data_IF_882076217782
#
_entry.id   IF_882076217782
#
_cell.length_a   1.000
_cell.length_b   1.000
_cell.length_c   1.000
_cell.angle_alpha   90.00
_cell.angle_beta   90.00
_cell.angle_gamma   90.00
#
_symmetry.space_group_name_H-M   'P 1'
#
loop_
_entity.id
_entity.type
_entity.pdbx_description
1 polymer ?
#
# COMPACT_ATOMS: atom_id res chain seq x y z
N UNK A 1 5.74 -9.42 -31.02
CA UNK A 1 5.31 -7.80 -30.70
C UNK A 1 4.45 -8.01 -29.78
N UNK A 2 5.26 -6.88 -28.74
CA UNK A 2 4.67 -6.32 -27.59
C UNK A 2 3.19 -5.91 -27.60
N UNK A 3 2.59 -6.24 -26.68
CA UNK A 3 0.55 -6.40 -26.52
C UNK A 3 0.83 -4.90 -26.66
N UNK A 4 -0.21 -4.63 -27.32
CA UNK A 4 -0.93 -2.93 -27.20
C UNK A 4 -1.81 -2.48 -26.16
N UNK A 5 -1.49 -1.46 -25.31
CA UNK A 5 -2.14 -1.28 -24.32
C UNK A 5 -3.21 -1.31 -24.33
N UNK A 6 -4.82 -1.47 -23.33
CA UNK A 6 -6.30 -1.34 -23.16
C UNK A 6 -6.08 0.13 -23.13
N UNK A 7 -6.37 0.87 -22.06
CA UNK A 7 -5.59 1.91 -21.85
C UNK A 7 -4.89 2.80 -21.09
N UNK A 8 -4.73 4.36 -21.33
CA UNK A 8 -3.45 5.36 -21.00
C UNK A 8 -4.16 5.70 -19.60
N UNK A 9 -3.59 5.72 -18.47
CA UNK A 9 -4.16 6.70 -17.53
C UNK A 9 -3.14 7.41 -16.95
N UNK A 10 -2.69 8.71 -17.02
CA UNK A 10 -1.52 9.40 -16.70
C UNK A 10 -0.47 9.29 -17.23
N UNK A 11 -0.56 8.76 -18.19
CA UNK A 11 1.20 8.63 -19.49
C UNK A 11 1.21 7.51 -18.83
N UNK A 12 0.50 5.97 -18.02
CA UNK A 12 1.15 5.01 -17.65
C UNK A 12 0.07 4.10 -18.59
N UNK A 13 0.62 3.14 -19.69
CA UNK A 13 0.04 2.01 -19.88
C UNK A 13 -0.45 0.78 -19.66
N UNK A 14 -1.87 0.66 -19.10
CA UNK A 14 -2.71 -0.80 -18.75
C UNK A 14 -3.19 -1.64 -19.37
N UNK A 15 -2.80 -2.53 -19.30
CA UNK A 15 -2.79 -3.90 -19.72
C UNK A 15 -4.02 -4.66 -19.27
N UNK A 16 -5.20 -4.64 -19.65
CA UNK A 16 -5.91 -5.39 -19.19
C UNK A 16 -5.68 -7.12 -19.27
N UNK A 17 -6.02 -7.89 -18.01
CA UNK A 17 -5.50 -9.47 -17.44
C UNK A 17 -6.64 -10.13 -17.29
N UNK A 18 -6.98 -11.67 -17.01
CA UNK A 18 -7.74 -12.33 -17.03
C UNK A 18 -8.07 -11.96 -15.28
N UNK A 19 -9.55 -12.29 -15.42
CA UNK A 19 -9.87 -11.98 -14.00
C UNK A 19 -10.32 -10.36 -13.01
N UNK A 20 -9.93 -9.25 -14.41
CA UNK A 20 -10.03 -8.03 -14.27
C UNK A 20 -8.88 -7.54 -13.36
N UNK A 21 -8.03 -7.90 -13.47
CA UNK A 21 -6.83 -7.70 -13.05
C UNK A 21 -6.16 -6.58 -14.45
N UNK A 22 -5.34 -5.85 -14.00
CA UNK A 22 -4.62 -4.85 -14.94
C UNK A 22 -2.97 -4.90 -15.00
N UNK A 23 -2.09 -5.30 -15.76
CA UNK A 23 -0.75 -4.93 -15.75
C UNK A 23 -0.25 -3.66 -16.03
N UNK A 24 0.64 -3.17 -15.77
CA UNK A 24 1.45 -1.98 -15.16
C UNK A 24 2.66 -2.54 -15.65
N UNK A 25 3.92 -1.79 -16.02
CA UNK A 25 5.16 -1.33 -15.97
C UNK A 25 5.83 -0.78 -14.60
N UNK A 26 6.37 -1.33 -13.90
CA UNK A 26 7.26 -1.04 -12.76
C UNK A 26 8.20 -0.55 -12.79
N UNK A 27 9.26 0.91 -13.11
CA UNK A 27 10.41 1.02 -13.10
C UNK A 27 10.77 1.18 -11.85
N UNK A 28 11.37 -0.14 -11.45
CA UNK A 28 12.59 -0.33 -10.01
C UNK A 28 13.30 0.61 -9.48
N UNK A 29 13.94 0.98 -8.38
CA UNK A 29 14.93 1.25 -7.84
C UNK A 29 16.33 1.66 -8.67
N UNK A 30 16.38 0.35 -9.41
CA UNK A 30 17.94 -0.35 -9.82
C UNK A 30 17.97 -0.06 -11.42
N UNK A 31 16.59 0.45 -11.81
CA UNK A 31 16.41 0.99 -12.99
C UNK A 31 15.45 -0.03 -14.01
N UNK A 32 15.57 -1.21 -13.76
CA UNK A 32 15.21 -2.01 -14.43
C UNK A 32 13.70 -1.96 -14.53
N UNK A 33 12.73 -2.34 -15.43
CA UNK A 33 11.48 -2.76 -15.57
C UNK A 33 10.88 -3.80 -14.95
N UNK A 34 9.92 -4.01 -14.54
CA UNK A 34 9.18 -5.07 -14.12
C UNK A 34 7.64 -5.44 -14.66
N UNK A 35 7.24 -6.27 -15.11
CA UNK A 35 5.41 -5.98 -14.80
C UNK A 35 5.14 -6.37 -13.30
N UNK A 36 3.88 -5.50 -13.35
CA UNK A 36 3.37 -6.00 -11.70
C UNK A 36 1.62 -5.82 -12.53
N UNK A 37 0.54 -6.79 -11.70
CA UNK A 37 -0.62 -7.17 -11.97
C UNK A 37 -1.03 -5.65 -10.39
N UNK A 38 -2.38 -5.09 -11.09
CA UNK A 38 -2.78 -4.29 -10.25
C UNK A 38 -4.66 -4.54 -10.07
N UNK A 39 -5.00 -4.63 -8.78
CA UNK A 39 -6.45 -5.12 -8.78
C UNK A 39 -7.28 -4.74 -9.85
N UNK A 40 -7.95 -3.40 -9.55
CA UNK A 40 -8.61 -2.32 -10.34
C UNK A 40 -8.08 -1.46 -11.07
N UNK A 41 -9.00 -0.83 -12.31
CA UNK A 41 -9.03 0.38 -12.69
C UNK A 41 -8.85 1.33 -12.30
N UNK A 42 -7.74 2.18 -12.08
CA UNK A 42 -7.65 3.62 -11.54
C UNK A 42 -8.38 4.14 -11.67
N UNK A 43 -9.40 4.27 -12.79
CA UNK A 43 -10.41 5.16 -12.77
C UNK A 43 -11.64 4.65 -12.00
N UNK A 44 -11.58 3.85 -11.13
CA UNK A 44 -12.30 3.80 -10.27
C UNK A 44 -12.69 4.03 -8.61
N UNK A 45 -11.11 4.42 -8.47
CA UNK A 45 -10.62 5.31 -7.43
C UNK A 45 -10.23 6.81 -7.74
N UNK A 46 -10.27 7.47 -8.38
CA UNK A 46 -10.26 8.62 -8.47
C UNK A 46 -10.62 9.48 -7.56
N UNK A 47 -11.74 9.05 -6.59
CA UNK A 47 -12.03 9.69 -5.36
C UNK A 47 -11.71 9.34 -4.35
N UNK A 48 -10.39 8.77 -3.54
CA UNK A 48 -10.00 8.71 -2.66
C UNK A 48 -8.82 9.03 -3.16
N UNK A 49 -8.93 10.16 -1.64
CA UNK A 49 -7.66 11.74 -1.35
C UNK A 49 -6.21 10.78 -1.11
N UNK A 50 -5.62 11.15 -1.97
CA UNK A 50 -3.90 10.66 -1.71
C UNK A 50 -3.38 11.57 -1.55
N UNK A 51 -2.27 11.65 -0.50
CA UNK A 51 -0.82 12.70 -1.19
C UNK A 51 0.39 12.78 -1.63
N UNK A 52 0.68 13.40 -2.39
CA UNK A 52 1.76 13.11 -3.62
C UNK A 52 2.98 12.24 -3.15
N UNK A 53 3.90 11.73 -3.89
CA UNK A 53 5.15 11.95 -3.33
C UNK A 53 5.45 10.52 -1.87
N UNK A 54 4.21 9.98 -1.50
CA UNK A 54 4.61 9.15 -0.44
C UNK A 54 5.56 8.23 -0.64
N UNK A 55 5.92 7.45 -1.85
CA UNK A 55 7.19 6.50 -1.93
C UNK A 55 7.99 7.56 -1.45
N UNK A 56 8.37 8.55 -1.25
CA UNK A 56 9.76 9.38 -0.76
C UNK A 56 9.57 9.39 0.49
N UNK A 57 8.69 8.50 1.26
CA UNK A 57 8.76 8.67 2.87
C UNK A 57 9.07 7.35 3.18
N UNK A 58 9.74 6.04 1.97
CA UNK A 58 9.76 4.84 2.60
C UNK A 58 10.71 4.46 1.74
N UNK A 59 11.34 4.91 0.68
CA UNK A 59 12.50 4.44 -0.52
C UNK A 59 13.02 3.84 -0.03
N UNK A 60 14.18 4.86 1.64
CA UNK A 60 15.18 4.48 2.02
C UNK A 60 15.31 3.11 3.29
N UNK A 61 14.31 2.79 2.96
CA UNK A 61 13.86 1.74 4.39
C UNK A 61 14.85 0.74 3.94
N UNK A 62 14.99 0.54 5.33
CA UNK A 62 15.36 -1.58 5.09
C UNK A 62 13.98 -2.60 5.56
N UNK A 63 13.74 -1.85 6.72
CA UNK A 63 12.18 -2.84 6.92
C UNK A 63 11.23 -1.57 7.24
N UNK A 64 9.66 -1.90 6.99
CA UNK A 64 8.94 -1.52 6.90
C UNK A 64 7.40 -1.88 7.88
N UNK A 65 7.09 -1.38 8.80
CA UNK A 65 6.12 -2.12 9.66
C UNK A 65 4.27 -1.68 9.28
N UNK A 66 3.86 -2.62 9.02
CA UNK A 66 3.00 -2.70 8.57
C UNK A 66 1.69 -2.73 9.61
N UNK A 67 1.07 -1.65 10.36
CA UNK A 67 0.33 -2.08 11.27
C UNK A 67 -1.26 -1.67 11.07
N UNK A 68 -1.75 -2.28 12.42
CA UNK A 68 -3.10 -2.31 12.49
C UNK A 68 -3.57 -2.71 13.84
N UNK A 69 -5.06 -1.95 13.75
CA UNK A 69 -5.84 -2.38 15.40
C UNK A 69 -6.52 -3.84 15.03
N UNK A 70 -5.43 -4.70 16.36
CA UNK A 70 -5.70 -5.75 16.10
C UNK A 70 -7.16 -6.31 16.85
N UNK A 71 -7.58 -5.80 17.54
CA UNK A 71 -9.36 -5.40 18.40
C UNK A 71 -10.34 -4.90 17.44
N UNK A 72 -10.28 -4.48 16.21
CA UNK A 72 -11.31 -4.09 15.32
C UNK A 72 -12.24 -5.16 14.79
N UNK A 73 -13.68 -4.95 15.42
CA UNK A 73 -14.83 -5.84 14.73
C UNK A 73 -14.72 -5.76 13.63
N UNK A 74 -14.09 -6.31 12.30
CA UNK A 74 -13.81 -6.17 10.88
C UNK A 74 -13.18 -7.82 10.55
N UNK A 75 -13.20 -7.47 9.15
CA UNK A 75 -12.97 -8.73 8.85
C UNK A 75 -11.15 -9.02 8.44
N UNK A 76 -10.68 -9.95 9.48
CA UNK A 76 -9.26 -10.06 9.39
C UNK A 76 -8.74 -10.63 7.93
N UNK A 77 -9.73 -11.23 6.96
CA UNK A 77 -9.22 -11.48 6.01
C UNK A 77 -9.02 -10.75 4.76
N UNK A 78 -10.00 -9.61 5.01
CA UNK A 78 -9.76 -8.14 4.11
C UNK A 78 -8.45 -6.98 4.34
N UNK A 79 -8.43 -7.31 5.93
CA UNK A 79 -7.09 -6.44 6.39
C UNK A 79 -6.24 -6.97 5.84
N UNK A 80 -5.60 -8.18 5.80
CA UNK A 80 -4.88 -8.99 5.35
C UNK A 80 -5.10 -8.95 4.16
N UNK A 81 -5.97 -8.75 3.19
CA UNK A 81 -5.98 -8.64 1.67
C UNK A 81 -4.98 -7.00 1.67
N UNK A 82 -5.85 -6.16 2.20
CA UNK A 82 -5.05 -4.18 2.36
C UNK A 82 -3.94 -4.30 2.36
N UNK A 83 -3.26 -4.98 3.61
CA UNK A 83 -1.78 -4.98 3.75
C UNK A 83 -1.07 -5.33 2.54
N UNK A 84 -1.55 -7.04 1.99
CA UNK A 84 -0.66 -7.70 0.89
C UNK A 84 -0.64 -6.91 -0.08
N UNK A 85 -1.46 -6.00 -0.90
CA UNK A 85 -1.84 -5.51 -2.01
C UNK A 85 -0.28 -4.32 -2.07
N UNK A 86 -0.40 -3.68 -0.37
CA UNK A 86 0.84 -2.87 -0.40
C UNK A 86 1.80 -3.53 0.07
N UNK A 87 2.57 -4.13 0.69
CA UNK A 87 3.67 -5.55 0.81
C UNK A 87 4.33 -6.00 0.16
N UNK A 88 3.65 -6.56 -1.01
CA UNK A 88 3.92 -6.67 -2.58
C UNK A 88 4.45 -5.74 -3.19
N UNK A 89 4.60 -4.68 -2.93
CA UNK A 89 5.53 -3.92 -4.06
C UNK A 89 6.70 -3.28 -2.87
N UNK A 90 6.79 -3.11 -1.58
CA UNK A 90 7.93 -2.64 -1.07
C UNK A 90 9.15 -3.19 -1.48
N UNK A 91 9.44 -4.11 -1.78
CA UNK A 91 10.38 -4.49 -2.47
C UNK A 91 11.37 -4.06 -3.52
N UNK A 92 9.98 -3.66 -4.11
CA UNK A 92 9.88 -3.05 -5.79
C UNK A 92 10.28 -1.79 -5.78
N UNK A 93 9.97 -0.97 -4.98
CA UNK A 93 9.86 0.95 -4.74
C UNK A 93 11.36 0.97 -3.98
N UNK A 94 11.35 0.17 -3.10
CA UNK A 94 12.47 0.94 -1.94
C UNK A 94 13.77 0.34 -2.55
N UNK A 95 14.83 0.96 -2.44
CA UNK A 95 16.63 1.22 -2.07
C UNK A 95 17.18 0.05 -2.50
N UNK A 96 16.56 -0.19 -0.65
CA UNK A 96 17.11 -1.67 -0.01
C UNK A 96 16.04 -2.83 -0.33
N UNK A 97 15.68 -2.46 -1.03
CA UNK A 97 14.44 -3.82 -1.16
C UNK A 97 14.34 -4.18 0.35
N UNK A 98 13.28 -3.21 0.95
CA UNK A 98 12.98 -3.58 2.18
C UNK A 98 12.15 -4.40 2.65
N UNK A 99 11.79 -5.13 3.95
CA UNK A 99 11.13 -5.98 4.12
C UNK A 99 9.73 -5.17 4.80
N UNK A 100 8.79 -6.09 4.38
CA UNK A 100 7.53 -5.96 5.62
C UNK A 100 7.38 -6.51 6.92
N UNK A 101 7.15 -5.88 7.64
CA UNK A 101 6.50 -6.84 8.99
C UNK A 101 5.51 -6.35 9.82
N UNK A 102 4.39 -6.97 10.27
CA UNK A 102 3.42 -7.12 10.65
C UNK A 102 3.85 -6.73 11.97
N UNK A 103 2.72 -5.62 11.93
CA UNK A 103 2.88 -4.42 13.71
C UNK A 103 1.26 -4.98 14.34
N UNK A 104 1.01 -4.14 15.32
CA UNK A 104 0.06 -3.87 16.02
C UNK A 104 -0.35 -2.69 16.45
N UNK A 105 -1.29 -1.93 16.12
CA UNK A 105 -1.44 -0.06 16.99
C UNK A 105 -1.37 -0.36 18.63
N UNK A 106 -1.84 -1.36 19.17
CA UNK A 106 -2.53 -1.87 20.67
C UNK A 106 -2.49 -3.15 20.67
N UNK A 107 -2.56 -3.68 21.87
CA UNK A 107 -1.59 -5.02 22.54
C UNK A 107 -3.59 -5.71 21.34
N UNK A 108 -3.04 -6.76 20.87
CA UNK A 108 -4.32 -8.32 20.79
C UNK A 108 -4.86 -8.62 22.46
N UNK A 109 -6.08 -9.13 21.77
CA UNK A 109 -6.87 -9.84 23.33
C UNK A 109 -7.49 -10.98 22.73
N UNK A 110 -6.54 -11.75 22.59
CA UNK A 110 -5.51 -12.27 23.87
C UNK A 110 -3.83 -11.67 23.58
N UNK A 111 -2.77 -11.32 24.27
CA UNK A 111 -2.00 -10.62 24.18
C UNK A 111 -1.03 -11.42 23.19
N UNK A 112 -0.47 -10.96 21.81
CA UNK A 112 0.14 -11.31 21.14
C UNK A 112 1.30 -11.16 21.62
N UNK A 113 2.65 -11.97 22.05
CA UNK A 113 4.35 -11.59 22.27
C UNK A 113 5.00 -11.19 21.12
N UNK A 114 4.60 -11.94 19.90
CA UNK A 114 5.41 -12.42 19.05
C UNK A 114 5.04 -11.11 18.07
N UNK A 115 4.25 -10.13 17.81
CA UNK A 115 3.99 -9.43 17.19
C UNK A 115 3.94 -7.94 17.90
N UNK A 116 5.00 -6.88 17.05
CA UNK A 116 5.46 -5.90 17.67
C UNK A 116 4.73 -4.78 17.87
N UNK A 117 4.31 -4.00 18.92
CA UNK A 117 3.27 -2.75 19.26
C UNK A 117 4.25 -1.43 17.76
N UNK A 118 3.56 -0.74 16.54
CA UNK A 118 4.28 0.05 16.04
C UNK A 118 3.28 0.88 15.87
N UNK A 119 3.11 2.63 16.11
CA UNK A 119 2.43 3.17 15.71
C UNK A 119 3.16 4.53 14.74
N UNK A 120 2.42 5.38 14.31
CA UNK A 120 3.27 6.50 13.17
C UNK A 120 4.09 7.04 14.40
N UNK A 121 4.14 7.28 15.70
CA UNK A 121 4.83 7.35 16.21
C UNK A 121 6.31 7.04 16.90
N UNK A 122 6.21 5.87 16.18
CA UNK A 122 7.60 5.06 16.29
C UNK A 122 8.33 4.79 14.71
N UNK A 123 7.35 5.74 13.83
CA UNK A 123 7.72 5.74 12.33
C UNK A 123 9.48 6.64 12.36
N UNK A 124 10.28 5.91 11.58
CA UNK A 124 11.73 6.99 11.42
C UNK A 124 12.08 6.54 9.62
N UNK A 125 12.74 7.55 9.34
CA UNK A 125 13.35 7.19 7.71
C UNK A 125 14.01 5.43 7.87
N UNK A 126 14.54 5.09 8.84
CA UNK A 126 14.82 3.95 8.24
C UNK A 126 13.87 2.55 8.85
N UNK A 127 13.07 2.64 8.95
CA UNK A 127 11.88 1.81 9.53
C UNK A 127 10.30 3.11 9.83
N UNK A 128 9.97 3.23 8.64
CA UNK A 128 8.95 3.32 8.27
C UNK A 128 7.51 2.83 8.60
N UNK A 129 6.17 3.53 8.82
CA UNK A 129 5.15 2.14 9.42
C UNK A 129 3.98 2.56 7.93
N UNK A 130 3.73 1.43 7.87
CA UNK A 130 2.28 1.82 7.35
C UNK A 130 1.06 1.25 8.04
N UNK A 131 0.26 2.63 8.66
CA UNK A 131 -0.35 2.21 9.48
C UNK A 131 -2.20 1.90 8.56
N UNK A 132 -3.09 0.97 9.06
CA UNK A 132 -4.08 0.58 8.16
C UNK A 132 -5.28 0.97 9.27
N UNK A 133 -6.18 1.82 9.00
CA UNK A 133 -7.07 2.15 9.82
C UNK A 133 -9.11 2.39 9.17
N UNK A 134 -9.59 1.98 10.56
CA UNK A 134 -10.97 1.89 9.72
C UNK A 134 -11.22 3.57 10.35
N UNK A 135 -11.69 4.83 9.56
CA UNK A 135 -12.30 6.16 9.97
C UNK A 135 -13.48 6.54 9.02
N UNK A 136 -13.67 7.65 8.96
CA UNK A 136 -14.50 8.42 8.15
C UNK A 136 -14.83 8.68 6.82
N UNK A 137 -13.57 8.24 6.26
CA UNK A 137 -13.12 9.38 5.30
C UNK A 137 -11.97 8.11 4.20
N UNK A 138 -12.24 7.58 3.11
CA UNK A 138 -11.48 6.90 2.40
C UNK A 138 -10.30 8.06 2.24
N UNK A 139 -8.98 7.79 2.31
CA UNK A 139 -7.86 8.28 1.98
C UNK A 139 -6.31 7.95 2.63
N UNK A 140 -5.72 8.08 1.64
CA UNK A 140 -4.34 7.95 2.10
C UNK A 140 -3.37 9.21 2.53
N UNK A 141 -3.06 9.28 3.67
CA UNK A 141 -1.84 10.35 3.94
C UNK A 141 -0.44 10.12 4.64
N UNK A 142 0.33 11.10 4.94
CA UNK A 142 1.41 10.53 5.56
C UNK A 142 1.32 11.80 6.66
N UNK A 143 2.68 11.42 7.82
CA UNK A 143 2.77 11.89 9.27
C UNK A 143 4.18 11.46 9.48
N UNK A 144 5.36 12.67 9.17
CA UNK A 144 6.51 12.23 9.17
C UNK A 144 6.94 11.30 8.39
N UNK A 145 7.50 9.84 8.85
CA UNK A 145 7.37 8.89 8.09
C UNK A 145 6.30 7.58 7.89
N UNK A 146 5.10 7.94 8.83
CA UNK A 146 4.13 7.19 8.77
C UNK A 146 3.61 7.33 7.04
N UNK A 147 3.06 6.05 6.91
CA UNK A 147 1.75 6.58 5.65
C UNK A 147 0.21 6.00 6.53
N UNK A 148 -0.93 6.31 6.51
CA UNK A 148 -1.62 6.20 6.95
C UNK A 148 -2.49 5.97 5.69
N UNK A 149 -3.37 4.63 5.84
CA UNK A 149 -4.60 4.21 4.67
C UNK A 149 -5.74 3.86 5.71
N UNK A 150 -7.02 4.53 5.00
CA UNK A 150 -7.80 4.77 5.80
C UNK A 150 -9.26 4.49 4.84
N UNK A 151 -9.78 3.58 5.36
CA UNK A 151 -11.08 3.33 4.74
C UNK A 151 -12.15 3.38 5.76
N UNK A 152 -13.80 3.42 5.10
CA UNK A 152 -14.93 3.74 5.86
C UNK A 152 -14.93 2.08 6.49
N UNK A 153 -14.81 1.39 6.15
CA UNK A 153 -14.68 0.02 6.33
C UNK A 153 -13.76 -0.53 5.63
N UNK A 154 -13.72 -1.92 5.72
CA UNK A 154 -12.48 -3.26 4.90
C UNK A 154 -12.93 -3.23 4.25
N UNK A 155 -13.28 -2.75 3.15
CA UNK A 155 -13.53 -3.19 1.45
C UNK A 155 -12.79 -1.55 1.22
N UNK A 156 -13.39 -0.32 1.56
CA UNK A 156 -12.71 0.75 1.50
C UNK A 156 -11.41 0.73 1.38
N UNK A 157 -11.22 0.39 2.82
CA UNK A 157 -9.56 0.19 2.81
C UNK A 157 -9.00 -0.63 2.34
N UNK A 158 -9.29 -1.53 1.72
CA UNK A 158 -8.90 -2.28 0.24
C UNK A 158 -8.68 -1.62 -0.56
N UNK A 159 -9.56 -0.28 -0.95
CA UNK A 159 -9.79 0.64 -1.96
C UNK A 159 -8.44 1.50 -1.62
N UNK A 160 -8.15 2.24 -0.77
CA UNK A 160 -7.21 2.49 0.00
C UNK A 160 -5.88 2.39 -0.62
N UNK A 161 -5.88 1.24 -0.02
CA UNK A 161 -4.70 0.08 -0.28
C UNK A 161 -3.99 0.04 -1.24
N UNK A 162 -5.19 -0.13 -2.47
CA UNK A 162 -4.69 -0.19 -3.91
C UNK A 162 -4.20 1.28 -4.46
N UNK A 163 -4.74 2.11 -3.80
CA UNK A 163 -4.61 3.66 -4.43
C UNK A 163 -3.43 4.28 -3.69
N UNK A 164 -3.41 3.33 -2.55
CA UNK A 164 -1.51 3.73 -2.26
C UNK A 164 -0.50 3.02 -2.86
N UNK A 165 -0.90 1.47 -3.44
CA UNK A 165 -0.19 0.68 -4.72
C UNK A 165 0.22 1.78 -6.14
N UNK A 166 -1.14 2.01 -6.63
CA UNK A 166 -0.73 2.74 -7.85
C UNK A 166 -0.04 4.19 -7.39
N UNK A 167 -0.20 4.70 -6.62
CA UNK A 167 1.23 5.69 -5.88
C UNK A 167 2.69 5.67 -6.35
N UNK A 168 2.69 4.48 -5.93
CA UNK A 168 4.00 3.79 -6.17
C UNK A 168 4.65 3.52 -7.67
N UNK A 169 3.71 3.38 -8.92
CA UNK A 169 3.88 3.53 -9.58
C UNK A 169 3.72 4.72 -10.86
N UNK A 170 3.47 5.75 -9.85
CA UNK A 170 3.25 7.38 -10.04
C UNK A 170 2.13 7.84 -10.27
N UNK A 171 1.43 7.00 -9.92
CA UNK A 171 -0.29 7.37 -10.22
C UNK A 171 -0.69 8.25 -9.47
N UNK A 172 -1.43 9.48 -9.49
CA UNK A 172 -1.79 10.11 -7.76
C UNK A 172 -3.11 10.67 -8.38
#
# INVERSE_FOLDING_TARGET
VAPEPSFFYEEVAFYEQIDGFFGVYLQRSDGQVQPISVRLDQRTMSDIIIEPELNQKIRNATKIYTSYNPNLDTSYAKMAVAIGEVTRLLPLITVNRAVSKNAFTEDANPIDPNVPIKTCKDATLEYPVIEFEIGNQNRVNSEGFCINVIGKNADDLILSADRLGYSFVGIY
#
